data_IF_679528156789
#
_entry.id   IF_679528156789
#
_cell.length_a   1.000
_cell.length_b   1.000
_cell.length_c   1.000
_cell.angle_alpha   90.00
_cell.angle_beta   90.00
_cell.angle_gamma   90.00
#
_symmetry.space_group_name_H-M   'P 1'
#
loop_
_entity.id
_entity.type
_entity.pdbx_description
1 polymer ?
#
# COMPACT_ATOMS: atom_id res chain seq x y z
N UNK A 1 -6.37 -16.93 -21.65
CA UNK A 1 -5.46 -16.05 -20.87
C UNK A 1 -5.24 -16.78 -19.59
N UNK A 2 -4.66 -17.34 -18.99
CA UNK A 2 -4.19 -17.63 -17.56
C UNK A 2 -4.87 -16.90 -16.56
N UNK A 3 -5.37 -17.25 -15.69
CA UNK A 3 -6.42 -16.42 -14.24
C UNK A 3 -4.51 -15.76 -13.54
N UNK A 4 -4.48 -15.04 -13.44
CA UNK A 4 -2.96 -14.11 -12.82
C UNK A 4 -2.73 -15.05 -11.21
N UNK A 5 -4.08 -15.14 -10.71
CA UNK A 5 -3.81 -15.80 -8.99
C UNK A 5 -3.74 -17.39 -8.99
N UNK A 6 -3.66 -17.78 -10.08
CA UNK A 6 -3.44 -19.33 -9.85
C UNK A 6 -2.30 -19.85 -11.11
N UNK A 7 -1.62 -18.83 -12.06
CA UNK A 7 -0.91 -18.75 -13.23
C UNK A 7 0.45 -18.79 -12.35
N UNK A 8 1.58 -19.78 -12.82
CA UNK A 8 2.98 -20.17 -12.14
C UNK A 8 3.33 -18.53 -12.63
N UNK A 9 3.28 -17.76 -13.43
CA UNK A 9 3.68 -16.53 -13.59
C UNK A 9 2.67 -15.68 -14.33
N UNK A 10 2.74 -14.38 -14.22
CA UNK A 10 2.04 -13.50 -14.80
C UNK A 10 2.72 -12.11 -14.68
N UNK A 11 1.81 -11.15 -15.75
CA UNK A 11 2.04 -9.42 -15.66
C UNK A 11 1.41 -8.86 -16.11
N UNK A 12 1.22 -7.04 -15.17
CA UNK A 12 0.29 -6.64 -15.19
C UNK A 12 0.44 -5.30 -15.15
N UNK A 13 -0.13 -4.41 -16.35
CA UNK A 13 -0.07 -2.72 -15.18
C UNK A 13 -0.35 -2.09 -13.70
N UNK A 14 0.66 -1.87 -12.74
CA UNK A 14 -0.51 -1.07 -11.82
C UNK A 14 -1.89 -0.69 -12.48
N UNK A 15 -2.20 0.18 -13.53
CA UNK A 15 -3.11 0.75 -13.71
C UNK A 15 -4.12 -0.11 -13.78
N UNK A 16 -3.47 -1.29 -14.39
CA UNK A 16 -5.02 -2.43 -14.59
C UNK A 16 -5.40 -3.21 -13.84
N UNK A 17 -4.80 -3.09 -12.77
CA UNK A 17 -4.90 -3.78 -11.32
C UNK A 17 -6.34 -2.97 -10.59
N UNK A 18 -7.10 -3.86 -10.30
CA UNK A 18 -8.66 -3.39 -10.17
C UNK A 18 -8.53 -2.47 -8.61
N UNK A 19 -9.25 -1.37 -8.51
CA UNK A 19 -9.00 -0.45 -7.19
C UNK A 19 -10.10 -0.27 -6.45
N UNK A 20 -10.21 0.01 -5.37
CA UNK A 20 -11.01 0.00 -4.34
C UNK A 20 -10.55 0.73 -3.18
N UNK A 21 -12.11 1.39 -2.66
CA UNK A 21 -11.41 2.43 -1.50
C UNK A 21 -10.79 2.70 -0.81
N UNK A 22 -10.30 1.18 -0.41
CA UNK A 22 -9.11 1.30 0.48
C UNK A 22 -9.25 0.50 2.01
N UNK A 23 -8.64 0.95 2.63
CA UNK A 23 -8.88 0.92 4.11
C UNK A 23 -9.99 1.51 4.93
N UNK A 24 -10.63 1.20 5.58
CA UNK A 24 -12.35 0.82 5.74
C UNK A 24 -12.28 2.98 6.44
N UNK A 25 -11.18 3.58 6.51
CA UNK A 25 -11.56 4.79 6.93
C UNK A 25 -11.75 5.66 5.97
N UNK A 26 -11.78 5.37 4.94
CA UNK A 26 -12.30 5.90 3.31
C UNK A 26 -11.97 7.69 2.81
N UNK A 27 -10.72 8.05 3.56
CA UNK A 27 -9.89 8.92 3.03
C UNK A 27 -9.17 9.67 2.11
N UNK A 28 -9.30 8.73 1.15
CA UNK A 28 -8.28 8.27 -0.11
C UNK A 28 -9.09 9.12 -1.27
N UNK A 29 -8.89 10.38 -1.75
CA UNK A 29 -9.15 10.61 -3.40
C UNK A 29 -8.41 9.67 -3.99
N UNK A 30 -7.31 9.35 -3.74
CA UNK A 30 -6.91 8.69 -5.15
C UNK A 30 -7.14 6.91 -5.24
N UNK A 31 -6.53 6.78 -6.31
CA UNK A 31 -6.65 5.11 -6.44
C UNK A 31 -6.42 4.32 -5.69
N UNK A 32 -6.70 3.55 -5.60
CA UNK A 32 -5.67 1.85 -4.41
C UNK A 32 -6.19 0.70 -5.25
N UNK A 33 -5.23 -0.04 -5.40
CA UNK A 33 -4.84 -0.64 -6.67
C UNK A 33 -4.89 -2.38 -5.74
N UNK A 34 -5.67 -3.37 -5.43
CA UNK A 34 -5.62 -4.44 -4.69
C UNK A 34 -4.78 -5.55 -5.64
N UNK A 35 -3.69 -5.05 -5.71
CA UNK A 35 -2.37 -6.30 -6.31
C UNK A 35 -2.30 -7.22 -5.55
N UNK A 36 -2.16 -7.55 -4.14
CA UNK A 36 -2.18 -8.90 -3.57
C UNK A 36 -3.03 -9.84 -3.92
N UNK A 37 -4.31 -8.89 -4.13
CA UNK A 37 -5.51 -10.06 -4.72
C UNK A 37 -5.14 -10.36 -6.10
N UNK A 38 -5.52 -9.52 -6.81
CA UNK A 38 -4.61 -9.50 -8.06
C UNK A 38 -4.20 -10.84 -8.57
N UNK A 39 -3.13 -11.18 -8.01
CA UNK A 39 -2.37 -12.00 -7.84
C UNK A 39 -2.26 -13.17 -6.61
N UNK A 40 -3.20 -13.18 -6.01
CA UNK A 40 -3.30 -14.13 -4.71
C UNK A 40 -1.82 -14.31 -4.29
N UNK A 41 -1.58 -13.26 -3.69
CA UNK A 41 0.16 -13.20 -3.20
C UNK A 41 -0.19 -13.80 -1.51
N UNK A 42 0.54 -15.00 -1.32
CA UNK A 42 0.42 -15.35 -0.10
C UNK A 42 1.29 -15.12 1.16
N UNK A 43 2.27 -14.88 0.72
CA UNK A 43 3.36 -14.84 2.07
C UNK A 43 3.80 -13.63 2.23
N UNK A 44 3.16 -11.98 1.82
CA UNK A 44 3.30 -10.72 2.07
C UNK A 44 2.24 -9.90 1.60
N UNK A 45 2.09 -8.66 2.20
CA UNK A 45 1.16 -7.65 1.85
C UNK A 45 1.51 -6.82 0.69
N UNK A 46 0.85 -6.71 -0.24
CA UNK A 46 1.26 -5.94 -0.79
C UNK A 46 -0.24 -5.07 -1.92
N UNK A 47 0.09 -3.93 -2.05
CA UNK A 47 -0.83 -2.87 -2.64
C UNK A 47 -0.29 -1.69 -3.34
N UNK A 48 -0.75 -1.20 -4.31
CA UNK A 48 -0.45 0.18 -5.39
C UNK A 48 -1.16 1.42 -4.66
N UNK A 49 -0.84 2.28 -4.68
CA UNK A 49 -1.71 3.47 -5.12
C UNK A 49 -0.90 4.75 -5.81
N UNK A 50 -1.97 5.15 -6.75
CA UNK A 50 -1.86 6.11 -7.66
C UNK A 50 -2.66 7.39 -7.35
N UNK A 51 -1.74 8.51 -8.17
CA UNK A 51 -2.92 9.93 -7.59
C UNK A 51 -1.98 10.64 -8.58
N UNK A 52 -2.51 12.32 -8.30
CA UNK A 52 -2.17 13.45 -8.88
C UNK A 52 -1.94 14.68 -7.97
N UNK A 53 -1.64 15.63 -7.86
CA UNK A 53 -1.13 16.56 -7.45
C UNK A 53 -2.00 17.01 -6.77
N UNK A 54 -1.76 16.99 -4.73
CA UNK A 54 -2.54 17.03 -3.75
C UNK A 54 -3.57 16.20 -3.16
N UNK A 55 -3.19 14.66 -4.00
CA UNK A 55 -3.65 14.20 -3.47
C UNK A 55 -3.44 12.85 -2.31
N UNK A 56 -4.39 12.87 -1.38
CA UNK A 56 -3.56 11.65 -0.49
C UNK A 56 -3.93 10.36 -1.00
N UNK A 57 -1.99 10.07 -1.38
CA UNK A 57 -2.07 8.62 -1.84
C UNK A 57 -1.76 7.55 -0.79
N UNK A 58 -1.64 8.09 0.22
CA UNK A 58 -0.94 6.46 1.47
C UNK A 58 -2.38 7.17 2.73
N UNK A 59 -3.08 6.82 2.77
CA UNK A 59 -4.00 7.25 4.20
C UNK A 59 -3.22 6.88 5.49
N UNK A 60 -3.30 8.02 6.14
CA UNK A 60 -2.91 8.08 7.52
C UNK A 60 -3.20 6.86 8.39
N UNK A 61 -2.33 6.08 8.73
CA UNK A 61 -2.68 4.63 9.35
C UNK A 61 -0.90 4.19 9.93
N UNK A 62 -1.56 3.47 11.03
CA UNK A 62 -0.42 2.61 11.72
C UNK A 62 -0.71 0.58 11.61
N UNK A 63 0.49 -0.03 11.36
CA UNK A 63 0.18 -0.80 11.10
C UNK A 63 0.21 -1.84 12.67
N UNK A 64 0.20 -1.29 13.93
CA UNK A 64 -0.45 -2.33 14.86
C UNK A 64 -0.83 -3.25 15.19
N UNK A 65 -1.27 -4.40 15.63
CA UNK A 65 -1.65 -5.47 15.73
C UNK A 65 -2.84 -5.54 16.50
N UNK A 66 -3.16 -4.37 17.31
CA UNK A 66 -4.37 -3.64 17.65
C UNK A 66 -5.35 -2.88 16.75
N UNK A 67 -5.14 -2.63 15.66
CA UNK A 67 -5.03 -1.50 14.02
C UNK A 67 -6.43 -1.90 14.27
N UNK A 68 -7.56 -0.91 13.57
CA UNK A 68 -8.79 -1.41 13.14
C UNK A 68 -8.32 -2.43 11.82
N UNK A 69 -7.60 -1.85 11.06
CA UNK A 69 -7.39 -2.34 10.08
C UNK A 69 -6.73 -3.77 9.92
N UNK A 70 -6.45 -4.30 11.20
CA UNK A 70 -6.04 -6.13 11.42
C UNK A 70 -4.82 -5.98 10.22
N UNK A 71 -3.93 -5.35 10.42
CA UNK A 71 -2.25 -5.49 9.59
C UNK A 71 -1.54 -6.48 10.54
N UNK A 72 -1.80 -6.15 11.94
CA UNK A 72 -1.12 -7.44 13.17
C UNK A 72 0.34 -7.04 12.66
N UNK A 73 0.60 -6.09 12.59
CA UNK A 73 2.21 -5.42 13.46
C UNK A 73 3.05 -5.37 12.19
N UNK A 74 2.65 -5.59 10.85
CA UNK A 74 3.55 -5.28 9.58
C UNK A 74 4.90 -4.31 9.69
N UNK A 75 5.60 -4.96 9.80
CA UNK A 75 6.48 -3.80 8.64
C UNK A 75 6.55 -3.55 7.67
N UNK A 76 6.76 -2.43 6.33
CA UNK A 76 6.06 -1.73 5.49
C UNK A 76 6.97 -1.19 4.91
N UNK A 77 7.11 -1.48 3.72
CA UNK A 77 7.98 -0.97 3.15
C UNK A 77 7.78 0.03 1.37
N UNK A 78 7.77 1.61 1.21
CA UNK A 78 6.66 2.06 0.40
C UNK A 78 7.89 2.10 -0.64
N UNK A 79 7.91 2.09 -1.98
CA UNK A 79 8.56 2.34 -3.25
C UNK A 79 7.97 3.25 -4.15
N UNK A 80 8.31 4.43 -4.88
CA UNK A 80 7.73 5.85 -5.36
C UNK A 80 8.00 5.25 -6.65
N UNK A 81 7.28 4.64 -7.24
CA UNK A 81 7.40 4.11 -8.79
C UNK A 81 7.51 5.17 -9.81
N UNK A 82 6.74 6.36 -10.02
CA UNK A 82 6.80 7.27 -10.46
C UNK A 82 6.11 8.63 -9.54
N UNK A 83 6.38 9.42 -10.28
CA UNK A 83 6.22 10.84 -9.49
C UNK A 83 7.00 11.62 -8.47
N UNK A 84 6.20 12.04 -7.74
CA UNK A 84 6.80 12.23 -6.45
C UNK A 84 5.94 12.32 -5.31
N UNK A 85 5.87 12.34 -3.85
CA UNK A 85 5.24 12.43 -2.81
C UNK A 85 5.64 12.93 -1.63
N UNK A 86 4.97 13.02 -0.88
CA UNK A 86 5.91 13.31 0.12
C UNK A 86 5.06 12.99 1.28
N UNK A 87 5.77 12.23 2.40
CA UNK A 87 5.41 10.97 3.51
C UNK A 87 6.03 12.04 4.62
N UNK A 88 4.72 11.81 5.37
CA UNK A 88 4.35 12.49 6.92
C UNK A 88 4.88 11.17 7.28
N UNK A 89 5.80 10.51 8.62
CA UNK A 89 5.84 9.51 9.51
C UNK A 89 6.52 10.58 10.63
N UNK A 90 5.39 9.64 11.43
CA UNK A 90 5.29 10.42 13.42
C UNK A 90 5.61 12.00 13.53
N UNK A 91 4.99 12.62 12.29
CA UNK A 91 5.05 14.07 12.40
C UNK A 91 6.11 14.72 11.21
N UNK A 92 6.61 13.77 11.04
CA UNK A 92 7.81 13.93 9.87
C UNK A 92 8.13 14.18 8.66
N UNK A 93 8.34 14.94 7.90
CA UNK A 93 8.13 15.08 6.21
C UNK A 93 9.54 14.29 5.85
N UNK A 94 9.41 13.37 4.75
CA UNK A 94 10.25 12.67 4.49
C UNK A 94 10.00 13.04 2.50
N UNK A 95 10.42 14.02 2.01
CA UNK A 95 10.72 13.88 0.64
C UNK A 95 11.33 12.60 0.18
N UNK A 96 10.18 12.62 -1.66
CA UNK A 96 10.23 11.45 -1.75
C UNK A 96 10.07 11.07 -3.33
N UNK A 97 11.18 11.81 -4.19
CA UNK A 97 11.34 11.43 -5.54
C UNK A 97 10.98 10.26 -6.21
N UNK A 98 10.76 9.90 -7.48
CA UNK A 98 10.21 8.31 -7.75
C UNK A 98 11.90 7.75 -8.07
N UNK A 99 12.14 6.67 -7.31
CA UNK A 99 12.72 5.26 -7.01
C UNK A 99 13.24 5.75 -5.54
N UNK A 100 12.73 6.67 -4.84
CA UNK A 100 12.71 6.45 -3.01
C UNK A 100 12.00 5.48 -2.90
N UNK A 101 12.52 4.68 -1.97
CA UNK A 101 12.33 3.69 -1.10
C UNK A 101 11.94 4.26 1.31
N UNK A 102 11.01 3.88 1.34
CA UNK A 102 10.25 4.56 2.85
C UNK A 102 10.25 3.14 3.54
N UNK A 103 10.80 2.62 4.15
CA UNK A 103 10.50 1.88 4.86
C UNK A 103 10.48 2.05 6.52
N UNK A 104 9.06 1.57 6.81
CA UNK A 104 8.85 2.34 8.36
C UNK A 104 8.78 0.52 9.25
N UNK A 105 9.81 0.54 10.06
CA UNK A 105 10.28 -0.89 11.15
C UNK A 105 9.15 -1.23 11.62
N UNK A 106 8.76 0.43 12.73
CA UNK A 106 7.76 0.27 13.85
C UNK A 106 7.10 0.16 13.35
N UNK A 107 5.88 -0.69 13.88
CA UNK A 107 4.27 -0.56 13.37
C UNK A 107 3.47 -0.03 13.62
N UNK A 108 4.01 0.60 15.24
CA UNK A 108 3.10 2.20 15.80
C UNK A 108 3.40 3.18 15.41
N UNK A 109 4.23 3.91 14.33
CA UNK A 109 4.37 5.07 13.57
C UNK A 109 3.05 5.16 12.97
N UNK A 110 2.87 6.42 12.87
CA UNK A 110 1.27 6.99 11.89
C UNK A 110 2.32 7.21 10.71
N UNK A 111 1.90 6.61 9.57
CA UNK A 111 2.27 7.37 8.36
C UNK A 111 1.31 7.41 7.46
N UNK A 112 1.89 8.78 6.25
CA UNK A 112 0.58 8.83 5.25
C UNK A 112 1.19 9.35 4.15
N UNK A 113 1.06 9.66 3.04
CA UNK A 113 1.75 10.31 2.00
C UNK A 113 0.98 11.09 0.96
N UNK A 114 1.23 12.12 0.47
CA UNK A 114 0.85 13.05 -0.84
C UNK A 114 1.52 13.77 -1.65
N UNK A 115 0.93 12.90 -2.96
CA UNK A 115 1.18 13.16 -3.96
C UNK A 115 1.10 14.84 -4.14
N UNK A 116 2.33 14.72 -5.09
CA UNK A 116 2.70 16.69 -5.50
C UNK A 116 2.55 16.42 -6.82
N UNK A 117 2.83 15.56 -7.41
CA UNK A 117 2.68 16.18 -9.50
C UNK A 117 1.89 15.02 -9.72
N UNK A 118 0.96 14.73 -10.93
CA UNK A 118 0.57 14.08 -11.71
C UNK A 118 1.34 12.86 -12.30
N UNK A 119 0.13 12.02 -12.14
CA UNK A 119 1.08 10.49 -12.53
C UNK A 119 2.18 10.11 -11.26
N UNK A 120 1.31 10.14 -9.87
CA UNK A 120 2.18 9.49 -8.98
C UNK A 120 1.68 8.09 -8.85
N UNK A 121 3.44 7.29 -8.29
CA UNK A 121 2.48 6.06 -8.02
C UNK A 121 3.33 5.12 -7.21
N UNK A 122 2.68 4.58 -6.04
CA UNK A 122 3.72 3.55 -4.89
C UNK A 122 3.36 2.27 -4.79
N UNK A 123 4.32 1.86 -4.78
CA UNK A 123 3.91 0.60 -4.55
C UNK A 123 3.79 0.27 -2.87
N UNK A 124 3.01 -0.45 -2.01
CA UNK A 124 3.84 -0.87 -0.54
C UNK A 124 3.46 -2.34 -0.56
N UNK A 125 4.60 -2.60 0.55
CA UNK A 125 4.92 -4.32 0.88
C UNK A 125 4.44 -4.21 2.44
N UNK A 126 4.22 -5.23 2.55
CA UNK A 126 4.21 -5.11 3.78
C UNK A 126 3.82 -6.61 4.90
N UNK A 127 5.10 -7.23 5.78
CA UNK A 127 4.22 -8.71 6.34
C UNK A 127 5.00 -8.04 8.00
N UNK A 128 4.49 -9.07 8.63
CA UNK A 128 4.86 -9.69 10.15
C UNK A 128 6.21 -10.24 10.49
N UNK A 129 7.25 -9.44 10.83
CA UNK A 129 8.28 -10.49 11.18
C UNK A 129 8.28 -11.51 11.76
N UNK A 130 8.80 -12.67 11.53
CA UNK A 130 8.87 -14.00 12.48
C UNK A 130 7.92 -14.48 12.29
N UNK A 131 6.58 -14.38 11.45
CA UNK A 131 5.48 -14.69 11.52
C UNK A 131 4.97 -14.83 10.11
N UNK A 132 3.51 -16.27 9.94
CA UNK A 132 3.62 -16.52 8.83
C UNK A 132 2.40 -15.31 8.43
N UNK A 133 2.43 -15.05 6.94
CA UNK A 133 1.68 -14.00 6.35
C UNK A 133 0.20 -14.23 6.44
N UNK A 134 -0.77 -12.90 7.14
CA UNK A 134 -2.16 -13.57 7.06
C UNK A 134 -2.64 -12.17 6.35
N UNK A 135 -3.65 -12.16 5.50
CA UNK A 135 -4.72 -11.41 5.03
C UNK A 135 -5.05 -10.60 5.85
N UNK A 136 -4.77 -8.85 5.97
CA UNK A 136 -5.46 -8.26 6.72
C UNK A 136 -6.80 -8.14 6.63
N UNK A 137 -7.48 -7.71 7.97
CA UNK A 137 -8.97 -7.95 8.16
C UNK A 137 -9.72 -6.79 6.99
N UNK A 138 -9.25 -5.60 6.55
CA UNK A 138 -10.15 -5.06 5.95
C UNK A 138 -9.99 -5.35 4.45
N UNK A 139 -8.74 -6.32 3.95
CA UNK A 139 -8.63 -6.40 3.00
C UNK A 139 -10.14 -8.00 2.40
N UNK A 140 -10.22 -8.77 3.75
CA UNK A 140 -10.86 -9.93 3.69
C UNK A 140 -12.25 -9.75 3.36
N UNK A 141 -12.76 -8.30 4.11
CA UNK A 141 -14.04 -7.95 3.82
C UNK A 141 -14.36 -7.83 2.47
N UNK A 142 -13.41 -7.52 1.51
CA UNK A 142 -13.82 -6.84 0.12
C UNK A 142 -14.41 -8.00 -0.56
N UNK A 143 -15.30 -7.63 -1.35
CA UNK A 143 -16.24 -8.89 -2.05
C UNK A 143 -15.68 -9.41 -3.07
#
# INVERSE_FOLDING_TARGET
MSDPSTAPFSAVSLADVVTDSGPPDGSGAAAFHLVRRHFDVQAFGVNGATGNAGELVITEHDERDDSDYGTEGHEELFAVMSGHAVFTIDGQEVDAPAGTLVFVRDPALLRSAVATVEGTAILAVGARPGAPYAVSRWEQSIA
#
